data_IF_961596900482
#
_entry.id   IF_961596900482
#
_cell.length_a   1.000
_cell.length_b   1.000
_cell.length_c   1.000
_cell.angle_alpha   90.00
_cell.angle_beta   90.00
_cell.angle_gamma   90.00
#
_symmetry.space_group_name_H-M   'P 1'
#
loop_
_entity.id
_entity.type
_entity.pdbx_description
1 polymer ?
#
# COMPACT_ATOMS: atom_id res chain seq x y z
N UNK A 1 -43.69 9.78 -30.80
CA UNK A 1 -42.92 9.67 -29.56
C UNK A 1 -42.57 9.08 -28.99
N UNK A 2 -41.35 7.97 -28.89
CA UNK A 2 -40.81 6.88 -28.33
C UNK A 2 -41.12 6.50 -27.42
N UNK A 3 -41.61 5.87 -26.40
CA UNK A 3 -41.27 5.34 -25.10
C UNK A 3 -40.42 4.42 -24.83
N UNK A 4 -38.81 4.88 -25.00
CA UNK A 4 -37.86 3.79 -24.46
C UNK A 4 -38.01 3.44 -23.05
N UNK A 5 -38.17 2.72 -22.81
CA UNK A 5 -38.79 1.78 -21.66
C UNK A 5 -37.63 1.51 -20.57
N UNK A 6 -37.28 1.98 -19.60
CA UNK A 6 -36.97 2.28 -18.62
C UNK A 6 -36.14 0.61 -18.01
N UNK A 7 -35.31 0.41 -19.53
CA UNK A 7 -34.17 -1.06 -19.00
C UNK A 7 -33.36 -0.45 -17.51
N UNK A 8 -33.90 -0.72 -16.60
CA UNK A 8 -33.14 -1.34 -15.24
C UNK A 8 -31.52 0.03 -15.21
N UNK A 9 -31.77 1.15 -15.25
CA UNK A 9 -30.47 1.60 -15.10
C UNK A 9 -30.05 2.04 -14.05
N UNK A 10 -29.09 0.78 -13.31
CA UNK A 10 -28.38 0.94 -11.99
C UNK A 10 -27.57 2.13 -11.86
N UNK A 11 -27.14 2.93 -12.56
CA UNK A 11 -26.80 3.83 -12.21
C UNK A 11 -27.00 4.82 -13.46
N UNK A 12 -27.33 6.04 -13.27
CA UNK A 12 -27.33 6.89 -14.75
C UNK A 12 -26.10 7.20 -15.20
N UNK A 13 -25.98 7.26 -16.67
CA UNK A 13 -25.16 6.83 -17.83
C UNK A 13 -24.15 7.87 -17.45
N UNK A 14 -24.56 9.59 -17.14
CA UNK A 14 -22.97 10.48 -17.01
C UNK A 14 -22.45 9.76 -15.77
N UNK A 15 -22.78 9.25 -14.89
CA UNK A 15 -21.90 8.85 -13.36
C UNK A 15 -20.99 7.43 -13.85
N UNK A 16 -21.54 6.70 -14.43
CA UNK A 16 -21.14 5.62 -15.16
C UNK A 16 -19.73 6.09 -16.23
N UNK A 17 -19.41 7.43 -17.26
CA UNK A 17 -18.96 8.02 -17.63
C UNK A 17 -17.95 8.76 -16.95
N UNK A 18 -18.50 8.90 -15.35
CA UNK A 18 -17.58 9.88 -14.13
C UNK A 18 -16.79 8.56 -13.85
N UNK A 19 -17.57 7.27 -13.59
CA UNK A 19 -16.66 6.70 -13.15
C UNK A 19 -15.84 5.56 -14.30
N UNK A 20 -15.92 5.65 -15.43
CA UNK A 20 -14.69 5.58 -16.63
C UNK A 20 -13.42 6.99 -16.92
N UNK A 21 -13.84 7.87 -15.80
CA UNK A 21 -12.88 8.81 -16.24
C UNK A 21 -11.93 8.75 -14.61
N UNK A 22 -12.79 8.42 -14.01
CA UNK A 22 -11.82 8.09 -12.59
C UNK A 22 -11.24 6.92 -12.89
N UNK A 23 -11.99 5.88 -13.35
CA UNK A 23 -10.76 4.65 -13.89
C UNK A 23 -9.30 4.92 -14.64
N UNK A 24 -9.61 5.82 -15.50
CA UNK A 24 -8.74 5.95 -16.53
C UNK A 24 -7.76 6.80 -16.09
N UNK A 25 -7.41 7.69 -14.77
CA UNK A 25 -6.83 8.75 -14.08
C UNK A 25 -6.06 7.47 -12.99
N UNK A 26 -7.00 6.98 -12.68
CA UNK A 26 -6.10 5.56 -11.83
C UNK A 26 -5.30 4.90 -12.27
N UNK A 27 -5.91 4.34 -13.90
CA UNK A 27 -4.49 3.44 -14.66
C UNK A 27 -3.62 4.40 -14.80
N UNK A 28 -3.90 5.73 -15.25
CA UNK A 28 -2.63 6.45 -15.91
C UNK A 28 -1.29 6.45 -13.91
N UNK A 29 -2.02 6.79 -13.18
CA UNK A 29 -1.57 6.80 -12.05
C UNK A 29 -1.06 5.37 -11.24
N UNK A 30 -1.51 4.57 -11.83
CA UNK A 30 -1.13 3.13 -11.24
C UNK A 30 -0.03 2.96 -12.21
N UNK A 31 0.48 3.10 -13.63
CA UNK A 31 1.55 2.93 -14.15
C UNK A 31 2.53 4.32 -13.89
N UNK A 32 2.51 5.37 -14.10
CA UNK A 32 3.11 6.68 -13.22
C UNK A 32 3.89 6.07 -12.04
N UNK A 33 3.48 5.48 -11.13
CA UNK A 33 3.47 5.49 -9.56
C UNK A 33 4.91 3.73 -9.12
N UNK A 34 4.03 2.50 -9.90
CA UNK A 34 4.04 1.21 -9.81
C UNK A 34 5.52 0.99 -9.34
N UNK A 35 6.65 1.52 -9.92
CA UNK A 35 7.76 1.40 -9.93
C UNK A 35 8.57 1.90 -8.65
N UNK A 36 7.83 2.86 -8.03
CA UNK A 36 8.34 3.98 -7.16
C UNK A 36 7.40 2.85 -5.48
N UNK A 37 6.17 2.61 -5.38
CA UNK A 37 5.41 2.48 -4.74
C UNK A 37 5.08 0.93 -4.29
N UNK A 38 5.28 0.29 -5.45
CA UNK A 38 4.83 -1.35 -5.38
C UNK A 38 4.72 -2.32 -3.57
N UNK A 39 5.31 -1.47 -3.25
CA UNK A 39 5.50 -2.37 -1.22
C UNK A 39 4.81 -1.22 -0.66
N UNK A 40 4.09 0.22 -0.73
CA UNK A 40 3.77 0.25 0.11
C UNK A 40 2.49 0.16 0.33
N UNK A 41 2.05 0.17 2.04
CA UNK A 41 1.08 -0.15 2.53
C UNK A 41 0.01 -0.09 1.38
N UNK A 42 -0.48 1.69 1.20
CA UNK A 42 -1.34 2.51 0.32
C UNK A 42 -1.39 2.17 -0.92
N UNK A 43 -0.39 1.84 -1.35
CA UNK A 43 -0.04 1.07 -2.77
C UNK A 43 -1.18 -0.74 -2.94
N UNK A 44 -1.13 -1.06 -1.69
CA UNK A 44 -1.95 -2.38 -2.15
C UNK A 44 -3.62 -2.22 -1.85
N UNK A 45 -4.28 -0.88 -1.55
CA UNK A 45 -5.73 -0.39 -1.65
C UNK A 45 -6.16 0.16 -2.63
N UNK A 46 -5.04 0.81 -3.10
CA UNK A 46 -4.96 1.71 -4.47
C UNK A 46 -4.97 0.64 -5.26
N UNK A 47 -4.22 -0.17 -5.58
CA UNK A 47 -4.44 -1.58 -6.65
C UNK A 47 -5.88 -2.10 -6.20
N UNK A 48 -6.55 -2.81 -5.61
CA UNK A 48 -7.58 -2.93 -4.77
C UNK A 48 -8.89 -2.13 -5.37
N UNK A 49 -8.73 -1.03 -5.13
CA UNK A 49 -9.94 -0.06 -5.69
C UNK A 49 -10.00 0.03 -7.07
N UNK A 50 -8.51 -0.24 -7.65
CA UNK A 50 -8.64 0.34 -9.10
C UNK A 50 -8.62 -1.71 -9.84
N UNK A 51 -8.60 -2.16 -9.49
CA UNK A 51 -8.76 -3.77 -9.81
C UNK A 51 -10.82 -3.47 -9.82
N UNK A 52 -11.26 -3.31 -8.68
CA UNK A 52 -12.59 -3.76 -8.55
C UNK A 52 -13.50 -2.37 -9.68
N UNK A 53 -13.24 -1.43 -9.36
CA UNK A 53 -13.18 -0.11 -10.41
C UNK A 53 -13.70 -1.05 -11.67
N UNK A 54 -12.43 -1.32 -12.05
CA UNK A 54 -12.05 -2.00 -13.42
C UNK A 54 -13.41 -3.25 -13.73
N UNK A 55 -13.71 -4.22 -12.34
CA UNK A 55 -14.66 -5.02 -12.74
C UNK A 55 -16.04 -4.25 -13.14
N UNK A 56 -16.28 -3.56 -12.08
CA UNK A 56 -17.76 -2.55 -12.18
C UNK A 56 -17.89 -2.25 -13.61
N UNK A 57 -17.07 -1.85 -14.23
CA UNK A 57 -17.19 -0.93 -15.32
C UNK A 57 -17.28 -2.11 -16.68
N UNK A 58 -16.42 -3.15 -16.02
CA UNK A 58 -16.79 -4.61 -17.40
C UNK A 58 -18.17 -5.14 -16.85
N UNK A 59 -19.02 -5.02 -15.95
CA UNK A 59 -20.24 -5.59 -15.81
C UNK A 59 -20.97 -4.18 -16.46
N UNK A 60 -20.88 -3.09 -16.38
CA UNK A 60 -21.62 -1.95 -17.01
C UNK A 60 -21.48 -1.86 -18.32
N UNK A 61 -20.28 -2.29 -19.48
CA UNK A 61 -19.90 -2.84 -20.63
C UNK A 61 -21.21 -4.19 -20.89
N UNK A 62 -20.70 -5.42 -20.18
CA UNK A 62 -21.31 -6.42 -20.11
C UNK A 62 -22.84 -6.02 -20.07
N UNK A 63 -23.70 -5.41 -19.05
CA UNK A 63 -24.99 -4.72 -18.76
C UNK A 63 -25.36 -4.30 -20.54
N UNK A 64 -24.93 -2.97 -21.32
CA UNK A 64 -25.41 -2.63 -22.51
C UNK A 64 -25.28 -4.03 -23.26
N UNK A 65 -24.23 -4.71 -23.37
CA UNK A 65 -23.91 -5.81 -24.47
C UNK A 65 -25.17 -7.19 -24.58
N UNK A 66 -25.48 -7.29 -23.44
CA UNK A 66 -26.38 -8.38 -22.99
C UNK A 66 -27.57 -7.79 -21.52
N UNK A 67 -28.50 -7.76 -22.44
CA UNK A 67 -29.81 -7.34 -21.47
C UNK A 67 -30.51 -8.10 -21.21
N UNK A 68 -30.31 -9.57 -21.81
CA UNK A 68 -30.89 -10.47 -21.68
C UNK A 68 -30.78 -11.47 -19.97
N UNK A 69 -29.46 -10.80 -19.75
CA UNK A 69 -28.86 -11.08 -18.29
C UNK A 69 -28.46 -10.10 -17.03
N UNK A 70 -28.88 -9.04 -17.07
CA UNK A 70 -29.47 -7.65 -16.88
C UNK A 70 -29.42 -8.02 -15.04
N UNK A 71 -30.12 -9.16 -14.90
CA UNK A 71 -31.08 -9.49 -13.66
C UNK A 71 -29.72 -10.07 -12.59
N UNK A 72 -28.96 -10.61 -13.45
CA UNK A 72 -27.40 -11.68 -13.14
C UNK A 72 -26.34 -10.54 -12.94
N UNK A 73 -25.88 -9.85 -14.23
CA UNK A 73 -24.97 -8.84 -13.77
C UNK A 73 -25.24 -7.81 -13.01
N UNK A 74 -26.47 -6.94 -12.64
CA UNK A 74 -26.84 -6.08 -11.51
C UNK A 74 -26.86 -7.15 -9.90
N UNK A 75 -26.80 -8.53 -9.87
CA UNK A 75 -26.40 -8.89 -8.91
C UNK A 75 -24.46 -8.70 -8.62
N UNK A 76 -24.02 -9.21 -9.51
CA UNK A 76 -22.74 -8.81 -9.49
C UNK A 76 -22.25 -8.07 -8.65
N UNK A 77 -22.95 -6.30 -9.68
CA UNK A 77 -22.42 -4.91 -9.40
C UNK A 77 -22.77 -5.10 -8.03
N UNK A 78 -23.55 -5.22 -7.48
CA UNK A 78 -23.83 -5.20 -6.09
C UNK A 78 -23.11 -5.98 -5.10
N UNK A 79 -22.92 -7.26 -5.47
CA UNK A 79 -21.73 -7.93 -4.82
C UNK A 79 -20.38 -7.18 -4.25
N UNK A 80 -19.62 -6.63 -5.68
CA UNK A 80 -18.34 -5.80 -5.40
C UNK A 80 -18.61 -4.58 -4.69
N UNK A 81 -19.83 -3.52 -5.29
CA UNK A 81 -19.96 -2.55 -4.14
C UNK A 81 -20.31 -2.87 -2.48
N UNK A 82 -21.04 -3.99 -2.36
CA UNK A 82 -20.77 -4.43 -1.02
C UNK A 82 -19.50 -4.78 -0.40
N UNK A 83 -18.98 -5.94 -1.35
CA UNK A 83 -17.65 -6.09 -1.22
C UNK A 83 -16.85 -4.75 -0.43
N UNK A 84 -16.38 -3.61 -1.09
CA UNK A 84 -15.98 -2.49 -1.22
C UNK A 84 -16.64 -1.77 0.32
N UNK A 85 -17.58 -2.26 0.37
CA UNK A 85 -18.15 -1.18 1.81
C UNK A 85 -18.04 -2.29 3.15
N UNK A 86 -18.38 -3.50 3.41
CA UNK A 86 -18.49 -4.37 4.05
C UNK A 86 -17.34 -4.49 4.78
N UNK A 87 -15.72 -4.70 3.88
CA UNK A 87 -14.59 -5.29 4.00
C UNK A 87 -14.33 -3.85 4.88
N UNK A 88 -14.79 -2.62 4.80
CA UNK A 88 -14.59 -1.25 4.74
C UNK A 88 -12.77 -0.58 4.09
N UNK A 89 -13.13 -1.20 2.89
CA UNK A 89 -11.95 -1.14 1.53
C UNK A 89 -11.60 0.31 1.76
N UNK A 90 -12.72 1.31 1.42
CA UNK A 90 -12.35 3.22 0.87
C UNK A 90 -12.50 3.33 2.37
N UNK A 91 -12.81 3.45 3.87
CA UNK A 91 -12.00 3.47 5.23
C UNK A 91 -10.29 3.10 5.42
N UNK A 92 -10.13 2.26 5.11
CA UNK A 92 -8.29 1.78 4.86
C UNK A 92 -7.83 2.24 3.73
N UNK A 93 -8.36 2.46 2.70
CA UNK A 93 -7.35 3.11 2.05
C UNK A 93 -7.58 4.79 2.05
N UNK A 94 -8.43 5.23 3.08
CA UNK A 94 -8.32 6.80 3.38
C UNK A 94 -7.61 6.96 4.46
N UNK A 95 -7.06 6.58 5.71
CA UNK A 95 -6.04 6.04 6.53
C UNK A 95 -4.85 6.26 6.02
N UNK A 96 -4.52 5.12 5.26
CA UNK A 96 -3.52 4.39 4.43
C UNK A 96 -2.87 5.82 3.69
N UNK A 97 -3.73 6.54 3.00
CA UNK A 97 -3.39 7.51 2.28
C UNK A 97 -3.08 8.94 3.21
N UNK A 98 -3.90 9.04 4.06
CA UNK A 98 -3.71 10.00 4.89
C UNK A 98 -2.05 9.35 5.82
N UNK A 99 -1.26 8.58 5.86
CA UNK A 99 -0.46 8.26 5.87
C UNK A 99 0.79 9.25 5.02
N UNK A 100 0.46 9.42 3.92
CA UNK A 100 1.02 9.76 2.86
C UNK A 100 1.05 11.31 2.93
N UNK A 101 0.01 11.94 3.34
CA UNK A 101 -0.32 13.18 3.37
C UNK A 101 0.22 13.58 4.86
N UNK A 102 0.43 12.74 5.99
CA UNK A 102 1.19 13.30 7.19
C UNK A 102 3.22 13.13 7.52
N UNK A 103 3.06 12.20 6.22
CA UNK A 103 4.34 12.29 6.22
C UNK A 103 5.05 12.91 5.21
N UNK A 104 4.73 14.06 4.55
CA UNK A 104 5.26 15.37 3.87
C UNK A 104 5.26 14.83 2.49
N UNK A 105 6.34 14.20 2.32
CA UNK A 105 7.09 13.39 1.30
C UNK A 105 6.53 13.18 0.17
N UNK A 106 5.18 13.28 -0.38
CA UNK A 106 4.33 12.71 -1.48
C UNK A 106 3.03 13.55 -1.42
N UNK A 107 2.86 15.08 -0.96
CA UNK A 107 1.77 15.82 -0.65
C UNK A 107 0.83 15.95 -1.86
N UNK A 108 1.40 16.20 -3.07
CA UNK A 108 0.73 16.20 -4.12
C UNK A 108 -0.18 14.98 -4.28
N UNK A 109 0.61 13.86 -4.46
CA UNK A 109 0.34 12.47 -4.69
C UNK A 109 -0.77 12.38 -3.66
N UNK A 110 -0.52 12.66 -2.46
CA UNK A 110 -1.31 11.99 -1.74
C UNK A 110 -3.38 12.69 -1.33
N UNK A 111 -2.93 14.27 -2.19
CA UNK A 111 -3.79 14.71 -2.42
C UNK A 111 -4.93 14.25 -3.62
N UNK A 112 -4.12 13.92 -4.67
CA UNK A 112 -4.74 13.21 -6.11
C UNK A 112 -5.22 11.78 -5.56
N UNK A 113 -4.48 11.48 -4.94
CA UNK A 113 -5.37 9.72 -4.18
C UNK A 113 -6.71 9.63 -3.17
N UNK A 114 -6.16 10.66 -2.36
CA UNK A 114 -7.42 11.36 -2.16
C UNK A 114 -8.81 11.53 -2.32
N UNK A 115 -8.61 12.51 -3.29
CA UNK A 115 -9.56 13.04 -4.29
C UNK A 115 -10.17 11.90 -5.19
N UNK A 116 -9.74 10.96 -5.92
CA UNK A 116 -10.12 10.02 -6.61
C UNK A 116 -10.76 8.80 -5.71
N UNK A 117 -10.21 8.88 -4.71
CA UNK A 117 -10.67 8.07 -3.33
C UNK A 117 -12.21 8.22 -3.02
N UNK A 118 -12.76 9.79 -2.42
CA UNK A 118 -13.54 10.14 -2.33
C UNK A 118 -14.53 10.50 -3.85
N UNK A 119 -13.89 10.76 -4.98
CA UNK A 119 -15.37 10.71 -6.29
C UNK A 119 -15.47 9.15 -6.52
N UNK A 120 -14.65 8.03 -6.49
CA UNK A 120 -15.03 6.63 -6.57
C UNK A 120 -15.92 6.39 -5.70
N UNK A 121 -15.91 7.04 -4.18
CA UNK A 121 -17.07 6.54 -3.48
C UNK A 121 -17.98 7.50 -3.61
N UNK A 122 -18.27 7.94 -3.47
CA UNK A 122 -19.78 8.93 -4.50
C UNK A 122 -20.37 8.03 -5.32
N UNK A 123 -19.87 8.05 -6.56
CA UNK A 123 -20.25 7.27 -7.71
C UNK A 123 -20.27 5.42 -7.43
N UNK A 124 -19.92 4.69 -6.30
CA UNK A 124 -19.91 3.25 -5.57
C UNK A 124 -21.45 3.88 -5.01
N UNK A 125 -21.61 4.80 -4.20
CA UNK A 125 -23.07 5.05 -3.49
C UNK A 125 -23.98 5.53 -4.58
N UNK A 126 -23.97 6.06 -5.14
CA UNK A 126 -24.52 6.21 -6.11
C UNK A 126 -25.43 5.25 -7.10
N UNK A 127 -24.93 4.20 -7.17
CA UNK A 127 -25.56 3.30 -7.47
C UNK A 127 -26.52 2.10 -6.56
N UNK A 128 -27.89 2.01 -7.48
CA UNK A 128 -29.09 1.56 -6.97
C UNK A 128 -29.06 0.24 -6.13
N UNK A 129 -29.88 0.17 -5.18
CA UNK A 129 -29.16 -1.35 -4.13
C UNK A 129 -28.18 -0.97 -3.58
N UNK A 130 -27.78 -0.34 -3.09
CA UNK A 130 -26.38 -0.09 -2.80
C UNK A 130 -26.52 0.38 -1.29
N UNK A 131 -27.16 1.91 -1.31
CA UNK A 131 -27.54 2.68 -0.20
C UNK A 131 -28.35 1.81 0.81
N UNK A 132 -29.25 1.42 0.21
CA UNK A 132 -29.83 0.11 1.62
C UNK A 132 -28.91 -0.76 2.28
N UNK A 133 -27.73 -0.51 2.40
CA UNK A 133 -26.63 -1.40 3.03
C UNK A 133 -25.93 -0.52 3.80
N UNK A 134 -26.01 0.83 4.18
CA UNK A 134 -25.68 2.08 4.60
C UNK A 134 -26.74 1.97 5.84
N UNK A 135 -27.99 1.79 5.92
CA UNK A 135 -28.64 1.73 6.65
C UNK A 135 -28.34 0.80 8.36
N UNK A 136 -27.83 -0.51 7.54
CA UNK A 136 -27.83 -1.78 8.77
C UNK A 136 -26.15 -0.79 9.40
N UNK A 137 -25.57 0.15 8.83
CA UNK A 137 -24.49 0.89 9.53
C UNK A 137 -24.81 2.19 10.39
N UNK A 138 -25.72 2.03 10.83
CA UNK A 138 -26.14 2.90 12.43
C UNK A 138 -24.51 3.41 13.07
N UNK A 139 -24.38 4.57 13.49
CA UNK A 139 -23.34 5.31 14.13
C UNK A 139 -22.81 4.65 15.16
N UNK A 140 -22.12 3.18 15.86
CA UNK A 140 -21.85 3.10 16.87
C UNK A 140 -21.57 3.98 17.68
N UNK A 141 -22.26 4.26 19.13
CA UNK A 141 -21.98 5.18 20.23
C UNK A 141 -21.07 4.83 20.27
N UNK A 142 -20.21 5.96 21.05
CA UNK A 142 -18.58 6.04 21.04
C UNK A 142 -18.84 5.60 22.79
N UNK A 143 -18.95 3.54 22.99
CA UNK A 143 -18.56 3.55 23.65
C UNK A 143 -16.77 3.25 24.04
N UNK A 144 -16.56 3.50 25.13
CA UNK A 144 -14.91 3.17 25.16
C UNK A 144 -14.92 1.44 25.96
N UNK A 145 -14.84 0.77 24.49
CA UNK A 145 -14.02 -0.49 24.35
C UNK A 145 -12.47 -0.17 25.16
N UNK A 146 -11.93 0.05 26.01
CA UNK A 146 -10.54 -0.28 26.10
C UNK A 146 -10.11 -1.53 26.03
N UNK A 147 -9.97 -1.48 24.63
CA UNK A 147 -9.34 -2.83 23.95
C UNK A 147 -7.70 -3.03 23.44
N UNK A 148 -7.26 -4.01 24.49
CA UNK A 148 -6.24 -4.57 24.89
C UNK A 148 -5.30 -4.28 23.28
N UNK A 149 -4.48 -3.15 23.44
CA UNK A 149 -3.28 -3.38 22.14
C UNK A 149 -1.86 -2.78 23.47
N UNK A 150 -1.36 -3.95 24.50
CA UNK A 150 -0.36 -3.94 25.27
C UNK A 150 0.86 -4.68 24.35
N UNK A 151 1.45 -3.51 23.48
CA UNK A 151 2.62 -4.11 22.49
C UNK A 151 3.22 -2.66 22.31
N UNK A 152 3.49 -1.61 23.89
CA UNK A 152 4.00 -0.45 23.80
C UNK A 152 5.15 -1.22 25.30
N UNK A 153 6.27 -0.36 24.83
CA UNK A 153 7.93 -0.85 25.21
C UNK A 153 7.76 -0.78 26.60
N UNK A 154 8.41 -1.64 27.50
CA UNK A 154 8.57 -1.65 28.97
C UNK A 154 9.81 -0.24 28.68
N UNK A 155 9.41 0.60 30.15
CA UNK A 155 9.73 1.63 30.78
C UNK A 155 10.99 1.66 31.97
N UNK A 156 12.25 1.49 31.83
CA UNK A 156 13.21 1.54 32.79
C UNK A 156 13.74 2.66 33.43
N UNK A 157 12.61 2.66 34.51
CA UNK A 157 12.94 3.68 35.81
C UNK A 157 14.26 3.69 36.16
N UNK A 158 15.66 4.32 36.07
CA UNK A 158 16.23 4.44 36.71
C UNK A 158 16.40 4.70 38.36
N UNK A 159 16.39 3.89 39.26
CA UNK A 159 16.28 3.69 40.79
C UNK A 159 17.28 5.15 41.30
N UNK A 160 17.02 6.82 41.26
CA UNK A 160 18.46 7.11 41.88
C UNK A 160 17.93 7.27 43.87
N UNK A 161 17.95 6.06 44.39
CA UNK A 161 18.05 5.54 45.99
C UNK A 161 19.16 5.84 46.40
N UNK A 162 18.85 7.33 46.72
CA UNK A 162 19.22 8.34 47.90
C UNK A 162 18.42 8.07 49.52
N UNK A 163 19.33 7.03 50.46
CA UNK A 163 19.12 7.90 51.75
C UNK A 163 20.44 7.00 52.50
N UNK A 164 20.87 8.13 53.57
CA UNK A 164 21.34 7.48 54.57
C UNK A 164 21.33 6.85 55.82
N UNK A 165 21.93 5.97 56.03
CA UNK A 165 22.40 6.32 57.74
C UNK A 165 23.92 6.00 58.14
N UNK A 166 24.51 6.85 59.04
CA UNK A 166 25.67 6.84 59.74
C UNK A 166 27.04 6.28 59.37
N UNK A 167 27.92 6.31 60.31
CA UNK A 167 29.25 5.73 60.40
C UNK A 167 30.22 5.75 61.30
N UNK A 168 30.97 4.98 61.92
CA UNK A 168 31.94 5.81 61.78
C UNK A 168 33.56 4.90 60.65
N UNK A 169 34.46 5.59 60.66
CA UNK A 169 36.45 5.63 61.34
C UNK A 169 36.67 4.61 60.01
N UNK A 170 38.07 5.41 59.72
CA UNK A 170 39.03 5.10 58.86
C UNK A 170 39.50 4.34 57.68
N UNK A 171 40.14 4.70 56.75
CA UNK A 171 41.31 5.14 56.70
C UNK A 171 42.17 4.69 55.88
N UNK A 172 43.31 5.16 55.29
CA UNK A 172 44.63 5.18 54.18
C UNK A 172 44.43 5.49 52.63
N UNK A 173 45.32 5.61 51.91
CA UNK A 173 45.72 6.60 50.79
C UNK A 173 45.84 5.25 49.81
N UNK A 174 45.63 5.95 48.45
CA UNK A 174 46.87 6.05 47.59
C UNK A 174 45.72 6.62 46.07
N UNK A 175 46.03 7.58 45.25
CA UNK A 175 47.31 7.69 44.53
C UNK A 175 47.95 6.78 43.41
N UNK A 176 48.06 7.48 42.31
CA UNK A 176 48.34 7.20 41.13
C UNK A 176 48.32 5.82 40.38
N UNK A 177 48.57 5.77 39.11
CA UNK A 177 49.54 6.64 37.66
C UNK A 177 48.91 6.39 36.53
N UNK A 178 48.53 7.28 35.58
CA UNK A 178 49.66 7.56 34.37
C UNK A 178 49.50 6.53 33.40
N UNK A 179 48.59 6.68 32.07
CA UNK A 179 49.09 6.78 30.75
C UNK A 179 49.68 5.17 30.55
N UNK A 180 49.29 4.87 29.23
CA UNK A 180 49.96 4.55 27.86
C UNK A 180 49.37 4.32 26.69
N UNK A 181 49.19 5.24 25.45
CA UNK A 181 49.48 4.76 24.51
C UNK A 181 50.53 3.63 23.80
N UNK A 182 49.94 2.42 23.12
CA UNK A 182 51.14 2.67 21.65
C UNK A 182 50.41 1.94 20.30
N UNK A 183 50.43 2.26 19.46
CA UNK A 183 50.12 1.89 17.83
C UNK A 183 50.60 1.11 17.30
N UNK A 184 50.48 0.11 16.31
CA UNK A 184 50.95 -0.91 15.39
C UNK A 184 50.59 -1.63 14.65
N UNK A 185 50.61 -2.19 13.82
CA UNK A 185 49.86 -3.01 12.70
C UNK A 185 50.41 -3.87 11.87
N UNK A 186 49.92 -5.06 11.44
CA UNK A 186 50.00 -5.85 10.17
C UNK A 186 50.90 -6.96 10.41
N UNK A 187 50.21 -8.08 9.80
CA UNK A 187 50.37 -9.52 9.13
C UNK A 187 51.00 -10.79 10.25
N UNK A 188 51.49 -11.26 9.77
CA UNK A 188 51.46 -12.71 8.04
C UNK A 188 51.29 -13.94 8.70
N UNK A 189 51.20 -15.29 8.06
CA UNK A 189 50.70 -15.65 6.56
C UNK A 189 50.25 -16.63 5.87
N UNK A 190 49.55 -17.05 5.53
CA UNK A 190 48.74 -18.27 4.90
C UNK A 190 48.37 -18.43 3.29
N UNK A 191 49.32 -18.01 2.44
CA UNK A 191 50.23 -18.74 1.52
C UNK A 191 48.45 -19.48 0.19
N UNK A 192 48.00 -19.16 -1.04
CA UNK A 192 48.81 -19.45 -2.21
C UNK A 192 47.48 -20.72 -2.44
N UNK A 193 47.77 -21.29 -4.14
CA UNK A 193 48.64 -21.03 -4.98
C UNK A 193 48.44 -20.92 -6.37
N UNK A 194 48.58 -19.99 -7.41
CA UNK A 194 49.09 -19.98 -8.95
C UNK A 194 47.85 -20.23 -9.81
N UNK A 195 48.34 -18.91 -10.95
CA UNK A 195 47.60 -19.14 -12.66
C UNK A 195 48.53 -20.41 -12.81
N UNK A 196 48.01 -20.89 -14.41
CA UNK A 196 48.82 -19.85 -15.37
C UNK A 196 47.77 -19.82 -16.61
N UNK A 197 48.47 -19.09 -17.87
CA UNK A 197 47.77 -18.44 -19.09
C UNK A 197 48.87 -19.12 -20.04
N UNK A 198 48.35 -19.15 -21.68
CA UNK A 198 46.95 -18.42 -22.49
C UNK A 198 46.80 -19.99 -23.18
N UNK A 199 45.44 -19.71 -23.86
CA UNK A 199 44.88 -20.96 -24.67
C UNK A 199 44.24 -20.08 -25.62
N UNK A 200 43.84 -19.99 -26.82
CA UNK A 200 42.81 -19.97 -27.53
C UNK A 200 42.01 -20.52 -28.02
N UNK A 201 40.53 -20.39 -27.19
CA UNK A 201 39.35 -21.01 -27.29
C UNK A 201 38.47 -20.38 -28.08
N UNK A 202 37.90 -21.20 -29.51
CA UNK A 202 37.22 -20.19 -30.33
C UNK A 202 35.92 -20.17 -30.16
N UNK A 203 34.98 -18.81 -29.89
CA UNK A 203 33.85 -18.61 -29.49
C UNK A 203 32.80 -19.52 -30.48
N UNK A 204 32.23 -20.42 -29.77
CA UNK A 204 31.09 -20.90 -30.06
C UNK A 204 29.91 -19.45 -30.01
N UNK A 205 29.32 -19.15 -31.05
CA UNK A 205 27.90 -18.01 -31.32
C UNK A 205 26.93 -19.09 -30.77
N UNK A 206 26.41 -18.00 -29.67
CA UNK A 206 25.21 -18.73 -29.32
C UNK A 206 24.32 -18.10 -30.89
N UNK A 207 22.93 -19.17 -31.22
CA UNK A 207 22.60 -18.56 -31.91
C UNK A 207 21.45 -17.42 -31.28
N UNK A 208 21.41 -16.45 -32.60
CA UNK A 208 20.25 -15.15 -32.23
C UNK A 208 18.87 -15.85 -32.15
N UNK A 209 18.05 -15.62 -31.17
CA UNK A 209 16.67 -15.65 -31.34
C UNK A 209 16.40 -14.57 -31.65
N UNK A 210 15.11 -15.30 -31.96
CA UNK A 210 14.06 -14.28 -33.49
C UNK A 210 14.02 -13.10 -32.93
N UNK A 211 13.73 -12.54 -31.50
CA UNK A 211 14.04 -11.32 -30.82
C UNK A 211 14.91 -10.51 -31.13
N UNK A 212 16.17 -11.16 -31.81
CA UNK A 212 17.64 -10.09 -32.19
C UNK A 212 17.29 -9.13 -33.39
N UNK A 213 16.45 -10.23 -34.25
CA UNK A 213 16.18 -9.47 -35.43
C UNK A 213 15.40 -8.52 -35.28
N UNK A 214 14.43 -8.49 -34.56
CA UNK A 214 13.29 -7.89 -34.62
C UNK A 214 13.78 -6.22 -34.05
N UNK A 215 15.03 -6.56 -33.02
CA UNK A 215 15.09 -5.32 -32.45
C UNK A 215 16.49 -4.76 -32.38
N UNK A 216 17.31 -5.88 -33.23
CA UNK A 216 18.46 -5.10 -33.85
C UNK A 216 19.62 -4.87 -32.66
N UNK A 217 19.82 -6.03 -31.88
CA UNK A 217 21.18 -6.05 -30.91
C UNK A 217 22.20 -6.87 -31.48
#
# INVERSE_FOLDING_TARGET
MSVEANMGTVLPQPSIDSLRNEYQLMQLMYHRNLNQHRQARWWRYFSILKRNVQKLLQLFDDLQSMPKKATTIHKGIIEICTYLIRRKIFTKAYYEINTILALGQFIALGFALLAMLARVRSLVLEIDGVDRLQVNVEAPAIVDTHGDFDEIGEEIERENKVKNEEAPTSGVSNERSEDKEIRREAANDRKRTKEPKPGKSKKKKKAKSAIDDIFGF
#
